data_IF_581174412731
#
_entry.id   IF_581174412731
#
_cell.length_a   1.000
_cell.length_b   1.000
_cell.length_c   1.000
_cell.angle_alpha   90.00
_cell.angle_beta   90.00
_cell.angle_gamma   90.00
#
_symmetry.space_group_name_H-M   'P 1'
#
loop_
_entity.id
_entity.type
_entity.pdbx_description
1 polymer ?
#
# COMPACT_ATOMS: atom_id res chain seq x y z
N UNK A 1 -22.69 -5.70 46.14
CA UNK A 1 -22.25 -4.45 45.48
C UNK A 1 -23.73 -3.91 44.74
N UNK A 2 -24.33 -3.54 45.45
CA UNK A 2 -25.75 -2.64 44.66
C UNK A 2 -25.57 -1.21 44.49
N UNK A 3 -25.82 -1.46 43.03
CA UNK A 3 -25.90 -0.05 42.00
C UNK A 3 -27.03 0.60 42.58
N UNK A 4 -26.30 2.34 42.54
CA UNK A 4 -27.65 3.35 42.63
C UNK A 4 -27.64 3.55 41.80
N UNK A 5 -29.13 3.56 41.11
CA UNK A 5 -29.46 4.10 40.18
C UNK A 5 -30.26 5.70 40.00
N UNK A 6 -30.17 6.64 40.78
CA UNK A 6 -31.17 7.75 41.03
C UNK A 6 -30.69 8.51 40.23
N UNK A 7 -29.95 8.82 39.56
CA UNK A 7 -29.46 9.35 38.92
C UNK A 7 -29.57 9.55 37.39
N UNK A 8 -30.01 8.22 37.12
CA UNK A 8 -30.46 7.55 35.49
C UNK A 8 -32.71 7.89 35.91
N UNK A 9 -32.70 7.69 36.78
CA UNK A 9 -34.46 8.28 36.98
C UNK A 9 -34.78 9.22 36.93
N UNK A 10 -33.62 10.51 37.68
CA UNK A 10 -34.09 11.49 37.75
C UNK A 10 -33.86 12.25 36.31
N UNK A 11 -32.97 11.70 35.64
CA UNK A 11 -32.46 12.13 34.55
C UNK A 11 -33.93 11.99 33.29
N UNK A 12 -34.13 10.72 33.57
CA UNK A 12 -35.71 10.45 32.64
C UNK A 12 -37.02 11.39 33.03
N UNK A 13 -37.09 11.14 34.71
CA UNK A 13 -38.07 12.33 34.44
C UNK A 13 -38.42 13.77 34.33
N UNK A 14 -37.30 14.69 34.34
CA UNK A 14 -37.12 15.83 33.49
C UNK A 14 -37.36 15.90 31.95
N UNK A 15 -37.26 14.53 31.25
CA UNK A 15 -37.41 14.72 29.99
C UNK A 15 -39.20 14.80 29.54
N UNK A 16 -39.67 14.03 30.89
CA UNK A 16 -41.28 13.44 30.83
C UNK A 16 -41.88 14.86 31.12
N UNK A 17 -41.84 15.68 31.72
CA UNK A 17 -42.30 17.03 32.56
C UNK A 17 -42.19 18.04 31.34
N UNK A 18 -41.53 18.03 30.51
CA UNK A 18 -41.55 19.14 29.65
C UNK A 18 -43.03 19.56 28.75
N UNK A 19 -43.88 20.19 29.04
CA UNK A 19 -44.89 19.79 27.93
C UNK A 19 -44.54 20.94 26.16
N UNK A 20 -45.02 19.53 25.41
CA UNK A 20 -44.27 20.74 23.70
C UNK A 20 -45.05 21.25 23.81
N UNK A 21 -44.26 22.58 23.81
CA UNK A 21 -45.06 24.09 22.09
C UNK A 21 -44.48 23.51 21.26
N UNK A 22 -45.45 23.16 20.26
CA UNK A 22 -45.32 23.12 18.69
C UNK A 22 -45.32 24.62 18.72
N UNK A 23 -44.08 24.67 17.69
CA UNK A 23 -44.21 26.32 16.91
C UNK A 23 -43.54 26.23 15.83
N UNK A 24 -44.22 25.82 14.94
CA UNK A 24 -43.78 26.24 13.33
C UNK A 24 -43.52 27.51 13.09
N UNK A 25 -42.43 27.93 12.78
CA UNK A 25 -42.12 29.35 12.36
C UNK A 25 -40.93 28.31 11.54
N UNK A 26 -41.36 28.84 10.23
CA UNK A 26 -40.42 28.54 8.71
C UNK A 26 -38.84 29.70 9.46
N UNK A 27 -37.95 28.22 9.45
CA UNK A 27 -36.08 29.04 9.32
C UNK A 27 -36.20 29.73 8.38
N UNK A 28 -35.73 31.57 8.87
CA UNK A 28 -35.25 32.25 8.05
C UNK A 28 -33.88 31.87 7.92
N UNK A 29 -33.23 31.92 6.56
CA UNK A 29 -31.67 31.74 6.70
C UNK A 29 -31.28 32.87 6.97
N UNK A 30 -29.86 32.84 7.61
CA UNK A 30 -29.41 33.86 8.78
C UNK A 30 -28.52 34.15 7.67
N UNK A 31 -28.55 35.46 6.65
CA UNK A 31 -27.90 35.88 6.08
C UNK A 31 -26.07 36.20 6.48
N UNK A 32 -25.76 35.19 5.65
CA UNK A 32 -23.93 34.91 6.16
C UNK A 32 -23.96 36.69 6.10
N UNK A 33 -23.01 37.13 6.63
CA UNK A 33 -22.30 38.52 6.42
C UNK A 33 -20.98 38.56 5.79
N UNK A 34 -20.96 38.96 4.65
CA UNK A 34 -20.00 39.05 3.80
C UNK A 34 -19.11 39.96 4.57
N UNK A 35 -17.73 39.58 5.24
CA UNK A 35 -16.70 40.69 5.47
C UNK A 35 -16.10 41.17 4.02
N UNK A 36 -16.04 42.02 3.92
CA UNK A 36 -15.85 42.83 2.61
C UNK A 36 -13.80 42.62 2.47
N UNK A 37 -13.77 41.48 1.99
CA UNK A 37 -12.43 40.83 1.71
C UNK A 37 -11.75 41.99 0.57
N UNK A 38 -11.22 42.74 0.53
CA UNK A 38 -10.02 43.12 -0.26
C UNK A 38 -9.76 41.97 -1.15
N UNK A 39 -9.83 41.50 -2.63
CA UNK A 39 -8.84 40.95 -3.13
C UNK A 39 -7.50 40.83 -2.89
N UNK A 40 -6.83 39.98 -2.39
CA UNK A 40 -5.51 40.42 -2.74
C UNK A 40 -4.80 40.80 -4.02
N UNK A 41 -3.79 41.64 -3.44
CA UNK A 41 -3.25 42.29 -4.49
C UNK A 41 -2.66 41.03 -5.33
N UNK A 42 -3.11 41.06 -6.89
CA UNK A 42 -2.35 40.50 -8.06
C UNK A 42 -0.80 40.62 -7.70
N UNK A 43 -0.19 39.41 -8.19
CA UNK A 43 1.15 38.99 -8.23
C UNK A 43 1.88 40.15 -9.36
N UNK A 44 2.91 40.98 -8.68
CA UNK A 44 3.44 41.81 -9.96
C UNK A 44 3.95 41.11 -11.12
N UNK A 45 4.04 41.64 -12.22
CA UNK A 45 4.20 41.26 -13.69
C UNK A 45 6.00 40.91 -13.45
N UNK A 46 7.02 40.93 -12.65
CA UNK A 46 7.97 40.36 -12.47
C UNK A 46 7.95 38.52 -12.06
N UNK A 47 7.12 39.09 -10.54
CA UNK A 47 6.93 37.66 -10.08
C UNK A 47 6.57 36.63 -11.20
N UNK A 48 5.41 36.96 -11.78
CA UNK A 48 5.18 35.98 -12.80
C UNK A 48 5.92 35.36 -13.82
N UNK A 49 6.67 36.55 -14.36
CA UNK A 49 8.10 36.66 -15.51
C UNK A 49 9.08 35.45 -14.31
N UNK A 50 9.28 35.29 -13.36
CA UNK A 50 10.61 34.88 -12.88
C UNK A 50 9.95 33.59 -12.43
N UNK A 51 8.24 33.32 -11.87
CA UNK A 51 7.78 31.60 -11.86
C UNK A 51 7.88 31.37 -13.47
N UNK A 52 7.87 31.95 -14.42
CA UNK A 52 7.60 31.64 -15.73
C UNK A 52 8.61 30.87 -16.32
N UNK A 53 10.00 31.67 -15.79
CA UNK A 53 11.60 31.21 -16.18
C UNK A 53 12.12 30.09 -15.54
N UNK A 54 11.44 29.65 -14.10
CA UNK A 54 11.68 28.71 -13.50
C UNK A 54 11.00 27.47 -13.89
N UNK A 55 9.62 27.54 -13.98
CA UNK A 55 8.53 26.59 -14.93
C UNK A 55 8.48 26.28 -15.82
N UNK A 56 8.95 27.07 -16.96
CA UNK A 56 8.73 26.35 -18.56
C UNK A 56 9.79 25.85 -18.76
N UNK A 57 10.88 25.62 -18.45
CA UNK A 57 11.79 24.80 -18.85
C UNK A 57 11.70 23.22 -18.22
N UNK A 58 11.12 23.21 -17.17
CA UNK A 58 10.79 22.09 -16.22
C UNK A 58 9.48 21.37 -17.37
N UNK A 59 8.61 22.17 -17.51
CA UNK A 59 7.20 21.64 -18.24
C UNK A 59 7.51 21.09 -19.86
N UNK A 60 8.40 22.04 -20.67
CA UNK A 60 8.86 21.98 -21.52
C UNK A 60 9.38 20.06 -22.02
N UNK A 61 10.08 19.92 -21.05
CA UNK A 61 11.02 18.68 -20.95
C UNK A 61 10.59 17.68 -20.13
N UNK A 62 9.33 18.19 -19.54
CA UNK A 62 7.83 16.85 -19.08
C UNK A 62 7.57 16.81 -20.10
N UNK A 63 6.86 17.64 -21.27
CA UNK A 63 6.38 17.77 -22.77
C UNK A 63 7.27 16.63 -23.86
N UNK A 64 8.68 17.01 -23.91
CA UNK A 64 9.36 15.94 -24.93
C UNK A 64 9.16 14.71 -24.14
N UNK A 65 9.36 14.56 -22.87
CA UNK A 65 9.44 13.39 -22.11
C UNK A 65 7.87 12.36 -22.38
N UNK A 66 6.63 13.38 -22.55
CA UNK A 66 5.82 12.66 -22.67
C UNK A 66 5.65 12.09 -24.13
N UNK A 67 6.34 12.99 -24.83
CA UNK A 67 6.09 12.52 -26.24
C UNK A 67 6.62 11.58 -27.10
N UNK A 68 8.22 11.60 -26.64
CA UNK A 68 9.03 10.47 -26.61
C UNK A 68 8.30 9.14 -26.32
N UNK A 69 7.38 9.17 -24.71
CA UNK A 69 6.76 7.48 -24.59
C UNK A 69 5.52 7.43 -25.59
N UNK A 70 4.77 8.51 -26.19
CA UNK A 70 3.47 8.57 -27.33
C UNK A 70 4.13 7.81 -28.84
N UNK A 71 5.28 8.00 -28.86
CA UNK A 71 5.59 7.87 -30.31
C UNK A 71 6.73 6.15 -30.26
N UNK A 72 6.61 5.88 -29.24
CA UNK A 72 7.19 4.82 -28.73
C UNK A 72 5.79 3.32 -29.18
N UNK A 73 4.76 3.52 -28.80
CA UNK A 73 3.20 2.64 -28.87
C UNK A 73 3.06 2.54 -29.96
N UNK A 74 3.57 3.41 -31.10
CA UNK A 74 2.85 3.10 -32.10
C UNK A 74 3.23 2.48 -33.22
N UNK A 75 4.48 1.68 -33.21
CA UNK A 75 5.44 1.04 -34.36
C UNK A 75 5.10 -0.52 -33.96
N UNK A 76 4.64 -1.31 -33.38
CA UNK A 76 4.46 -2.87 -32.70
C UNK A 76 2.57 -3.26 -33.50
N UNK A 77 2.67 -2.89 -34.73
CA UNK A 77 1.36 -3.26 -35.45
C UNK A 77 1.57 -2.94 -36.78
N UNK A 78 2.23 -3.58 -37.20
CA UNK A 78 2.43 -4.67 -39.03
C UNK A 78 3.81 -5.11 -38.89
N UNK A 79 3.43 -6.95 -38.95
CA UNK A 79 3.91 -7.69 -40.09
C UNK A 79 3.71 -9.32 -39.81
N UNK A 80 2.51 -9.63 -40.25
CA UNK A 80 3.05 -11.36 -40.14
C UNK A 80 3.33 -11.87 -41.66
N UNK A 81 4.72 -12.86 -41.55
CA UNK A 81 4.58 -13.76 -41.60
C UNK A 81 5.97 -14.91 -41.72
N UNK A 82 5.81 -16.32 -41.23
CA UNK A 82 6.85 -17.02 -41.81
C UNK A 82 7.97 -17.65 -40.96
N UNK A 83 7.71 -18.94 -40.55
CA UNK A 83 8.38 -19.91 -40.26
C UNK A 83 9.47 -20.71 -39.48
N UNK A 84 9.11 -21.39 -38.52
CA UNK A 84 9.50 -22.71 -37.89
C UNK A 84 10.74 -22.38 -37.67
N UNK A 85 11.39 -22.70 -36.33
CA UNK A 85 12.39 -24.02 -35.36
C UNK A 85 11.76 -24.02 -33.94
N UNK A 86 12.18 -25.26 -33.44
CA UNK A 86 12.18 -26.25 -31.90
C UNK A 86 13.27 -25.94 -31.57
N UNK A 87 13.84 -25.23 -30.34
CA UNK A 87 14.01 -25.67 -28.65
C UNK A 87 13.78 -24.71 -27.99
N UNK A 88 13.81 -24.99 -26.66
CA UNK A 88 13.33 -24.48 -25.24
C UNK A 88 14.80 -23.76 -24.03
N UNK A 89 14.06 -23.09 -23.53
CA UNK A 89 14.62 -22.72 -22.37
C UNK A 89 15.21 -20.96 -22.83
N UNK A 90 15.05 -19.84 -21.56
CA UNK A 90 14.84 -19.69 -20.49
C UNK A 90 13.89 -18.87 -19.84
N UNK A 91 12.95 -18.88 -18.52
CA UNK A 91 12.55 -17.98 -18.43
C UNK A 91 12.88 -16.49 -17.88
N UNK A 92 12.95 -15.26 -18.37
CA UNK A 92 13.12 -14.26 -18.34
C UNK A 92 12.29 -13.15 -16.95
N UNK A 93 12.76 -13.05 -16.35
CA UNK A 93 12.40 -12.04 -15.22
C UNK A 93 11.82 -10.70 -15.88
N UNK A 94 10.59 -10.09 -15.10
CA UNK A 94 10.17 -8.26 -15.58
C UNK A 94 11.36 -7.64 -14.64
N UNK A 95 11.68 -6.75 -15.66
CA UNK A 95 13.20 -5.44 -15.15
C UNK A 95 12.52 -4.95 -13.89
N UNK A 96 13.83 -4.62 -13.77
CA UNK A 96 13.94 -3.63 -12.10
C UNK A 96 13.65 -2.42 -12.48
N UNK A 97 13.11 -1.41 -12.28
CA UNK A 97 12.86 -0.39 -12.52
C UNK A 97 14.59 0.64 -12.03
N UNK A 98 15.04 0.93 -12.67
CA UNK A 98 16.09 1.72 -12.61
C UNK A 98 16.32 3.09 -13.03
N UNK A 99 15.68 3.77 -11.55
CA UNK A 99 15.94 5.58 -11.70
C UNK A 99 16.49 6.11 -10.37
N UNK A 100 17.46 5.41 -9.56
CA UNK A 100 18.08 6.17 -9.00
C UNK A 100 19.11 6.62 -9.19
N UNK A 101 20.00 6.35 -10.13
CA UNK A 101 21.14 6.33 -10.45
C UNK A 101 21.44 8.04 -10.88
N UNK A 102 20.35 8.98 -10.65
CA UNK A 102 20.96 10.61 -11.15
C UNK A 102 21.04 11.52 -9.71
N UNK A 103 20.65 10.71 -8.74
CA UNK A 103 21.23 12.04 -7.58
C UNK A 103 22.33 11.48 -7.09
N UNK A 104 23.20 10.14 -7.33
CA UNK A 104 24.49 10.14 -6.92
C UNK A 104 25.78 11.29 -7.38
N UNK A 105 25.37 11.79 -7.93
CA UNK A 105 26.81 12.26 -8.89
C UNK A 105 27.15 13.61 -7.77
N UNK A 106 26.60 13.59 -6.79
CA UNK A 106 27.35 15.15 -6.63
C UNK A 106 27.76 15.58 -4.48
N UNK A 107 27.88 13.90 -4.08
CA UNK A 107 28.51 13.97 -2.87
C UNK A 107 29.55 13.00 -2.64
N UNK A 108 30.57 12.74 -3.69
CA UNK A 108 31.84 11.35 -3.47
C UNK A 108 32.39 12.25 -2.89
N UNK A 109 32.72 12.43 -1.75
CA UNK A 109 34.40 12.73 -1.04
C UNK A 109 35.39 11.83 -1.39
N UNK A 110 36.07 11.53 -2.10
CA UNK A 110 37.15 10.48 -2.23
C UNK A 110 38.22 9.99 -0.57
N UNK A 111 37.34 9.27 0.13
CA UNK A 111 38.52 8.79 1.45
C UNK A 111 39.01 7.96 0.63
N UNK A 112 40.71 7.64 0.48
CA UNK A 112 41.24 6.54 0.79
C UNK A 112 41.07 5.91 1.95
N UNK A 113 41.30 4.61 1.65
CA UNK A 113 42.07 4.21 3.23
C UNK A 113 40.92 2.92 3.71
N UNK A 114 40.18 1.94 2.88
CA UNK A 114 40.27 0.60 3.08
C UNK A 114 39.55 -0.59 2.12
N UNK A 115 40.81 -1.27 2.55
CA UNK A 115 41.48 -2.43 1.84
C UNK A 115 40.49 -3.15 2.06
N UNK A 116 39.70 -4.04 1.04
CA UNK A 116 38.91 -5.11 1.12
C UNK A 116 39.06 -6.34 1.49
N UNK A 117 40.01 -6.68 2.55
CA UNK A 117 39.92 -7.94 3.14
C UNK A 117 39.97 -8.62 4.73
N UNK A 118 39.03 -7.66 5.47
CA UNK A 118 38.39 -8.29 6.61
C UNK A 118 36.87 -9.07 6.12
N UNK A 119 37.06 -10.47 6.84
CA UNK A 119 35.36 -11.23 6.04
C UNK A 119 34.44 -10.63 6.82
N UNK A 120 33.53 -10.10 6.03
CA UNK A 120 32.20 -9.74 6.01
C UNK A 120 31.37 -10.79 7.06
N UNK A 121 32.05 -11.26 7.88
CA UNK A 121 31.68 -11.81 9.27
C UNK A 121 32.03 -11.36 10.33
N UNK A 122 32.64 -10.10 10.25
CA UNK A 122 32.79 -9.48 11.36
C UNK A 122 32.48 -8.10 11.64
N UNK A 123 31.59 -7.62 10.99
CA UNK A 123 31.05 -6.19 10.82
C UNK A 123 29.83 -5.83 12.17
N UNK A 124 30.21 -5.25 12.93
CA UNK A 124 29.55 -4.93 14.02
C UNK A 124 28.88 -3.85 14.16
N UNK A 125 27.55 -3.91 14.92
CA UNK A 125 26.13 -2.47 14.73
C UNK A 125 26.92 -1.08 14.83
N UNK A 126 27.71 -1.35 16.03
CA UNK A 126 28.57 0.10 16.07
C UNK A 126 29.24 0.31 14.35
N UNK A 127 29.71 -0.06 13.56
CA UNK A 127 30.11 -0.01 12.39
C UNK A 127 29.03 0.76 11.39
N UNK A 128 27.92 0.16 11.59
CA UNK A 128 26.48 0.16 10.78
C UNK A 128 26.03 1.89 11.37
N UNK A 129 26.35 1.88 12.61
CA UNK A 129 25.88 3.63 13.21
C UNK A 129 26.71 4.29 12.50
N UNK A 130 27.98 4.12 12.68
CA UNK A 130 29.53 5.18 11.96
C UNK A 130 29.02 5.42 10.97
N UNK A 131 29.12 4.77 10.01
CA UNK A 131 28.16 4.73 8.61
C UNK A 131 27.13 5.88 8.71
N UNK A 132 26.35 5.86 9.23
CA UNK A 132 25.16 6.89 9.54
C UNK A 132 26.02 7.90 9.68
N UNK A 133 26.76 7.80 10.67
CA UNK A 133 27.11 9.52 10.96
C UNK A 133 28.14 10.19 10.08
N UNK A 134 28.72 9.72 9.36
CA UNK A 134 29.66 9.95 8.17
C UNK A 134 28.65 9.67 6.90
N UNK A 135 27.90 9.11 6.17
CA UNK A 135 26.98 9.17 5.57
C UNK A 135 27.31 8.27 4.22
N UNK A 136 28.36 7.35 4.92
CA UNK A 136 29.18 6.74 3.67
C UNK A 136 27.42 5.68 3.24
N UNK A 137 27.09 6.18 2.57
CA UNK A 137 25.90 5.29 1.76
C UNK A 137 26.37 4.21 0.85
N UNK A 138 27.65 4.25 0.16
CA UNK A 138 27.89 3.10 -0.70
C UNK A 138 28.32 1.82 0.67
N UNK A 139 28.52 2.32 1.92
CA UNK A 139 28.93 0.79 3.07
C UNK A 139 27.50 0.38 3.33
N UNK A 140 26.36 1.26 3.65
CA UNK A 140 25.24 1.07 4.07
C UNK A 140 24.42 0.01 2.69
N UNK A 141 24.50 0.65 1.70
CA UNK A 141 23.97 -0.09 0.18
C UNK A 141 24.71 -1.67 0.42
N UNK A 142 26.23 -1.84 0.94
CA UNK A 142 26.84 -3.61 0.62
C UNK A 142 26.26 -3.94 1.67
N UNK A 143 25.73 -3.72 3.09
CA UNK A 143 25.30 -4.23 4.22
C UNK A 143 23.72 -4.37 3.39
N UNK A 144 23.27 -3.85 3.01
CA UNK A 144 21.83 -3.95 2.83
C UNK A 144 21.98 -5.60 1.90
N UNK A 145 23.08 -5.68 0.98
CA UNK A 145 23.15 -6.65 -0.25
C UNK A 145 23.47 -7.74 0.87
N UNK A 146 24.21 -7.65 1.56
CA UNK A 146 25.36 -9.35 2.33
C UNK A 146 24.58 -9.25 4.13
N UNK A 147 24.49 -8.42 4.68
CA UNK A 147 24.11 -8.59 5.80
C UNK A 147 22.75 -7.69 6.22
N UNK A 148 21.67 -7.53 6.06
CA UNK A 148 20.48 -6.72 6.05
C UNK A 148 19.98 -6.78 7.40
N UNK A 149 20.24 -8.07 8.47
CA UNK A 149 19.80 -7.63 9.71
C UNK A 149 20.55 -6.99 11.01
N UNK A 150 21.63 -6.06 10.15
CA UNK A 150 22.78 -5.64 11.05
C UNK A 150 21.87 -4.04 10.83
N UNK A 151 21.29 -3.48 9.94
CA UNK A 151 20.33 -2.55 9.24
C UNK A 151 18.88 -2.28 10.72
N UNK A 152 18.43 -3.57 11.39
CA UNK A 152 17.60 -3.75 12.22
C UNK A 152 17.99 -3.83 13.61
N UNK A 153 19.64 -4.11 14.01
CA UNK A 153 19.86 -4.23 15.19
C UNK A 153 20.13 -2.87 16.18
N UNK A 154 19.56 -3.00 17.42
CA UNK A 154 20.09 -1.77 17.72
C UNK A 154 21.42 -1.54 18.18
N UNK A 155 22.29 -0.45 18.20
CA UNK A 155 23.40 -0.05 19.10
C UNK A 155 23.38 0.98 19.78
N UNK A 156 23.60 1.30 21.00
CA UNK A 156 23.58 2.37 21.84
C UNK A 156 22.02 2.40 21.93
N UNK A 157 20.87 1.82 22.04
CA UNK A 157 19.67 1.81 22.44
C UNK A 157 18.28 2.35 21.41
N UNK A 158 19.72 2.63 19.97
CA UNK A 158 18.53 3.14 19.01
C UNK A 158 18.95 2.21 17.40
N UNK A 159 18.13 2.03 16.91
CA UNK A 159 18.66 1.50 15.36
C UNK A 159 18.98 2.20 14.17
N UNK A 160 19.49 1.91 13.20
CA UNK A 160 20.84 3.05 12.20
C UNK A 160 19.39 3.77 11.60
N UNK A 161 18.00 3.47 11.33
CA UNK A 161 17.17 4.47 11.11
C UNK A 161 16.78 5.24 11.97
N UNK A 162 16.14 4.82 12.97
CA UNK A 162 16.01 5.75 14.27
C UNK A 162 17.36 7.12 14.36
N UNK A 163 18.73 6.50 14.52
CA UNK A 163 19.70 7.29 14.76
C UNK A 163 19.82 8.64 13.30
N UNK A 164 19.61 8.21 12.19
CA UNK A 164 19.75 9.14 10.98
C UNK A 164 18.27 9.50 11.07
N UNK A 165 17.58 9.46 11.30
CA UNK A 165 16.60 10.83 11.47
C UNK A 165 16.77 11.66 12.96
N UNK A 166 16.74 11.01 13.67
CA UNK A 166 17.49 11.94 15.38
C UNK A 166 18.48 13.17 14.60
N UNK A 167 20.15 12.65 14.01
CA UNK A 167 20.90 13.57 13.65
C UNK A 167 20.52 14.11 12.10
N UNK A 168 19.52 14.45 11.95
CA UNK A 168 18.94 15.09 10.73
C UNK A 168 19.43 14.52 9.71
N UNK A 169 19.83 12.89 8.91
CA UNK A 169 20.43 12.12 7.77
C UNK A 169 19.51 12.08 6.97
N UNK A 170 18.76 12.94 6.63
CA UNK A 170 17.69 12.48 6.38
C UNK A 170 18.13 11.93 4.94
N UNK A 171 19.17 11.34 4.13
CA UNK A 171 19.12 11.36 2.99
C UNK A 171 19.87 9.28 3.15
N UNK A 172 20.94 9.35 4.23
CA UNK A 172 20.37 8.56 4.69
C UNK A 172 19.31 7.70 5.32
N UNK A 173 18.35 8.24 5.57
CA UNK A 173 17.31 7.77 6.45
C UNK A 173 16.35 7.28 5.25
N UNK A 174 16.47 7.77 3.78
CA UNK A 174 15.69 7.63 3.40
C UNK A 174 16.66 6.05 1.95
N UNK A 175 17.60 6.22 1.97
CA UNK A 175 18.48 5.24 1.86
C UNK A 175 18.18 3.97 2.40
N UNK A 176 18.13 3.73 4.08
CA UNK A 176 18.06 2.62 5.02
C UNK A 176 16.03 2.37 5.25
N UNK A 177 14.92 3.03 4.37
CA UNK A 177 13.82 3.17 3.75
C UNK A 177 13.94 2.33 2.82
N UNK A 178 14.92 2.56 1.70
CA UNK A 178 14.45 2.42 0.72
C UNK A 178 14.82 0.67 0.94
N UNK A 179 16.06 0.30 1.63
CA UNK A 179 16.95 -0.92 1.55
C UNK A 179 15.74 -1.68 2.55
N UNK A 180 14.94 -1.38 3.38
CA UNK A 180 13.88 -1.80 4.34
C UNK A 180 12.75 -2.23 3.01
N UNK A 181 12.02 -1.38 2.14
CA UNK A 181 11.05 -1.77 1.57
C UNK A 181 11.41 -2.90 0.36
N UNK A 182 12.76 -2.68 -0.15
CA UNK A 182 13.37 -3.65 -1.14
C UNK A 182 13.39 -5.22 -0.42
N UNK A 183 13.92 -5.40 0.98
CA UNK A 183 13.53 -6.31 1.67
C UNK A 183 12.08 -7.36 1.78
N UNK A 184 11.76 -6.84 2.38
CA UNK A 184 10.16 -7.07 2.33
C UNK A 184 9.48 -7.73 0.56
N UNK A 185 9.83 -6.54 -0.12
CA UNK A 185 9.32 -6.94 -1.49
C UNK A 185 9.97 -8.19 -2.01
N UNK A 186 11.32 -8.83 -1.65
CA UNK A 186 12.27 -9.79 -2.03
C UNK A 186 12.24 -10.86 -1.17
N UNK A 187 11.00 -10.96 0.07
CA UNK A 187 10.64 -11.95 1.11
C UNK A 187 10.40 -13.00 0.23
N UNK A 188 10.73 -14.17 0.12
CA UNK A 188 10.64 -15.45 -0.27
C UNK A 188 9.37 -16.15 0.84
N UNK A 189 8.51 -16.81 0.23
CA UNK A 189 7.54 -17.70 1.05
C UNK A 189 7.99 -18.42 1.87
N UNK A 190 9.01 -19.26 1.80
CA UNK A 190 9.54 -20.14 3.03
C UNK A 190 10.70 -19.56 3.53
N UNK A 191 10.82 -18.30 3.63
CA UNK A 191 11.38 -17.23 4.70
C UNK A 191 10.40 -16.29 5.66
N UNK A 192 9.55 -16.07 5.43
CA UNK A 192 8.31 -15.68 5.79
C UNK A 192 7.94 -16.82 7.25
N UNK A 193 7.92 -17.63 7.16
CA UNK A 193 7.78 -18.80 8.12
C UNK A 193 8.82 -18.88 9.24
N UNK A 194 9.78 -18.36 9.38
CA UNK A 194 11.01 -18.35 10.17
C UNK A 194 10.42 -17.49 11.57
N UNK A 195 11.05 -17.95 12.57
CA UNK A 195 10.60 -16.74 13.72
C UNK A 195 11.70 -15.51 13.74
N UNK A 196 13.01 -16.30 13.08
CA UNK A 196 13.47 -15.09 13.10
C UNK A 196 13.10 -13.69 12.22
N UNK A 197 12.46 -14.33 11.49
CA UNK A 197 12.37 -13.15 10.02
C UNK A 197 11.22 -12.59 10.71
N UNK A 198 10.01 -13.43 11.12
CA UNK A 198 9.28 -12.51 12.03
C UNK A 198 9.44 -11.68 13.06
N UNK A 199 10.54 -11.58 13.68
CA UNK A 199 11.44 -10.91 14.43
C UNK A 199 11.91 -9.54 13.72
N UNK A 200 12.51 -9.81 12.97
CA UNK A 200 13.12 -8.37 11.66
C UNK A 200 11.64 -8.24 11.41
N UNK A 201 10.50 -8.53 10.82
CA UNK A 201 9.10 -8.08 10.51
C UNK A 201 8.82 -6.70 11.72
N UNK A 202 8.77 -7.62 13.17
CA UNK A 202 8.76 -6.85 13.88
C UNK A 202 9.32 -5.82 14.52
N UNK A 203 10.30 -5.68 14.21
CA UNK A 203 11.72 -4.71 14.27
C UNK A 203 11.27 -3.52 13.35
N UNK A 204 11.36 -4.04 11.61
CA UNK A 204 10.93 -3.33 10.69
C UNK A 204 9.65 -2.52 11.17
N UNK A 205 8.49 -2.99 11.50
CA UNK A 205 7.25 -2.21 11.73
C UNK A 205 7.35 -0.97 12.72
N UNK A 206 8.43 -1.27 13.96
CA UNK A 206 8.42 0.08 14.68
C UNK A 206 9.08 0.82 14.08
N UNK A 207 10.46 0.60 13.47
CA UNK A 207 11.34 1.86 12.85
C UNK A 207 10.38 2.56 11.57
N UNK A 208 9.46 1.40 11.18
CA UNK A 208 8.80 2.38 9.88
C UNK A 208 7.90 3.18 10.45
N UNK A 209 7.45 2.72 11.32
CA UNK A 209 6.23 3.48 12.41
C UNK A 209 6.54 4.77 13.01
N UNK A 210 8.17 5.06 13.15
CA UNK A 210 8.68 6.00 14.01
C UNK A 210 8.75 6.98 12.65
N UNK A 211 9.72 6.42 11.83
CA UNK A 211 9.59 7.50 10.71
C UNK A 211 8.67 8.14 9.79
N UNK A 212 7.64 7.45 10.09
CA UNK A 212 5.90 8.34 9.50
C UNK A 212 5.95 9.14 10.34
N UNK A 213 5.98 8.75 12.31
CA UNK A 213 5.55 9.87 12.84
C UNK A 213 6.69 11.32 12.86
N UNK A 214 7.99 11.12 12.43
CA UNK A 214 8.73 11.84 12.41
C UNK A 214 8.76 12.68 10.77
N UNK A 215 7.67 12.39 10.14
CA UNK A 215 7.19 13.32 8.79
C UNK A 215 8.08 12.93 7.59
N UNK A 216 8.43 11.91 7.53
CA UNK A 216 9.47 10.97 6.33
C UNK A 216 8.51 10.35 5.75
N UNK A 217 7.06 10.11 5.25
CA UNK A 217 6.22 10.08 4.94
C UNK A 217 5.89 11.00 3.59
N UNK A 218 6.16 12.31 3.86
CA UNK A 218 5.98 13.76 3.43
C UNK A 218 7.15 13.46 2.21
N UNK A 219 7.99 12.93 2.47
CA UNK A 219 9.32 12.94 1.62
C UNK A 219 9.40 11.22 0.57
N UNK A 220 8.73 10.83 1.09
CA UNK A 220 8.93 9.46 0.59
C UNK A 220 7.26 8.22 0.88
N UNK A 221 6.59 8.37 -0.84
CA UNK A 221 5.35 7.99 -0.98
C UNK A 221 5.11 6.66 -0.88
N UNK A 222 6.00 5.78 -1.02
CA UNK A 222 6.27 4.10 -0.44
C UNK A 222 6.50 3.73 0.52
N UNK A 223 7.03 4.96 1.58
CA UNK A 223 6.98 4.16 3.36
C UNK A 223 5.50 3.73 3.48
N UNK A 224 4.49 4.04 3.58
CA UNK A 224 3.55 4.12 3.66
C UNK A 224 3.10 2.75 3.29
N UNK A 225 2.96 2.07 1.77
CA UNK A 225 2.96 1.44 1.14
C UNK A 225 3.25 -0.31 1.95
N UNK A 226 5.24 -0.07 2.98
CA UNK A 226 6.23 -1.03 2.68
C UNK A 226 5.79 -0.99 4.30
N UNK A 227 4.83 0.08 5.11
CA UNK A 227 4.92 -0.34 6.53
C UNK A 227 3.34 -0.78 6.57
N UNK A 228 2.50 -0.77 5.90
CA UNK A 228 0.97 -1.60 5.78
C UNK A 228 1.36 -3.25 5.49
N UNK A 229 2.83 -2.85 4.41
CA UNK A 229 2.93 -4.81 3.97
C UNK A 229 3.56 -5.33 5.24
N UNK A 230 4.66 -4.53 5.55
CA UNK A 230 4.55 -5.23 7.15
C UNK A 230 4.11 -5.38 8.39
N UNK A 231 3.67 -4.48 8.42
CA UNK A 231 2.28 -4.75 9.41
C UNK A 231 1.39 -6.00 8.97
N UNK A 232 1.25 -5.95 8.16
CA UNK A 232 0.17 -7.43 7.35
C UNK A 232 1.13 -8.58 7.91
N UNK A 233 2.32 -8.55 7.52
CA UNK A 233 2.61 -9.99 7.57
C UNK A 233 3.61 -10.65 8.68
N UNK A 234 3.89 -9.07 9.67
CA UNK A 234 4.09 -9.76 11.05
C UNK A 234 2.52 -9.46 11.96
N UNK A 235 1.82 -9.09 11.92
CA UNK A 235 0.72 -9.65 12.76
C UNK A 235 -0.67 -8.90 12.37
N UNK A 236 -0.92 -9.18 10.92
CA UNK A 236 -2.36 -8.63 10.42
C UNK A 236 -3.06 -9.97 10.40
N UNK A 237 -2.40 -11.46 9.93
CA UNK A 237 -2.86 -12.62 9.73
C UNK A 237 -4.28 -12.77 10.30
N UNK A 238 -4.73 -12.29 11.59
CA UNK A 238 -5.53 -12.62 12.39
C UNK A 238 -6.98 -11.76 11.80
N UNK A 239 -6.54 -10.75 11.73
CA UNK A 239 -7.37 -9.39 10.88
C UNK A 239 -7.68 -9.85 9.47
N UNK A 240 -6.84 -10.32 8.75
CA UNK A 240 -6.91 -10.57 7.43
C UNK A 240 -8.10 -12.16 7.21
N UNK A 241 -8.35 -13.21 8.08
CA UNK A 241 -9.08 -14.09 7.97
C UNK A 241 -10.36 -13.51 8.26
N UNK A 242 -10.60 -12.89 9.58
CA UNK A 242 -11.47 -12.33 10.22
C UNK A 242 -12.30 -11.45 8.96
N UNK A 243 -11.56 -10.59 7.96
CA UNK A 243 -12.17 -9.70 7.36
C UNK A 243 -12.49 -10.68 5.98
N UNK A 244 -11.96 -11.90 5.67
CA UNK A 244 -11.94 -12.97 4.65
C UNK A 244 -13.07 -13.19 4.85
N UNK A 245 -13.42 -13.96 6.45
CA UNK A 245 -15.20 -14.46 6.66
C UNK A 245 -15.93 -13.66 6.40
N UNK A 246 -16.09 -12.23 6.79
CA UNK A 246 -16.72 -11.22 7.00
C UNK A 246 -17.56 -10.95 5.04
N UNK A 247 -16.06 -10.98 4.09
CA UNK A 247 -16.47 -10.58 2.79
C UNK A 247 -17.49 -11.58 2.23
N UNK A 248 -16.42 -12.96 2.59
CA UNK A 248 -17.09 -14.34 1.90
C UNK A 248 -18.93 -14.04 2.03
N UNK A 249 -18.96 -14.01 3.46
CA UNK A 249 -20.42 -13.89 4.03
C UNK A 249 -21.22 -12.52 3.08
N UNK A 250 -20.30 -11.57 2.83
CA UNK A 250 -21.33 -10.53 1.92
C UNK A 250 -21.10 -10.76 0.76
N UNK A 251 -20.36 -11.50 -0.10
CA UNK A 251 -20.50 -11.82 -1.39
C UNK A 251 -21.78 -13.15 -1.30
N UNK A 252 -21.76 -13.83 -0.59
CA UNK A 252 -22.98 -15.04 -0.38
C UNK A 252 -24.45 -13.96 -0.46
N UNK A 253 -24.47 -12.66 0.10
CA UNK A 253 -25.46 -11.95 0.26
C UNK A 253 -25.81 -11.39 -1.06
N UNK A 254 -24.98 -11.38 -1.77
CA UNK A 254 -24.58 -10.93 -3.36
C UNK A 254 -25.22 -8.83 -3.06
N UNK A 255 -25.38 -8.43 -4.29
CA UNK A 255 -25.56 -7.01 -3.84
C UNK A 255 -25.88 -6.58 -2.80
N UNK A 256 -27.05 -7.44 -1.76
CA UNK A 256 -27.32 -6.74 -0.94
C UNK A 256 -26.17 -6.59 0.85
N UNK A 257 -25.52 -7.41 0.67
CA UNK A 257 -24.24 -7.65 0.84
C UNK A 257 -23.65 -6.74 0.77
N UNK A 258 -23.34 -5.81 -0.71
CA UNK A 258 -22.77 -4.80 -0.36
C UNK A 258 -20.68 -5.07 -0.26
N UNK A 259 -20.16 -6.40 -0.77
CA UNK A 259 -19.20 -6.95 -0.31
C UNK A 259 -18.20 -6.17 -0.81
N UNK A 260 -17.91 -5.00 -2.17
CA UNK A 260 -17.19 -3.93 -2.83
C UNK A 260 -16.83 -3.22 -1.36
N UNK A 261 -18.26 -2.62 -1.09
CA UNK A 261 -18.40 -1.41 0.20
C UNK A 261 -17.53 -2.18 1.46
N UNK A 262 -18.05 -3.02 1.88
CA UNK A 262 -17.82 -3.82 2.95
C UNK A 262 -15.95 -3.88 3.06
N UNK A 263 -15.58 -4.28 1.77
CA UNK A 263 -13.45 -4.82 2.10
C UNK A 263 -13.54 -3.16 1.86
N UNK A 264 -13.63 -2.28 1.32
CA UNK A 264 -13.25 -0.89 1.50
C UNK A 264 -13.12 -0.45 2.68
N UNK A 265 -14.23 -0.46 2.95
CA UNK A 265 -14.29 0.46 4.66
C UNK A 265 -13.79 -0.15 5.74
N UNK A 266 -13.60 -1.53 5.56
CA UNK A 266 -12.64 -2.69 6.32
C UNK A 266 -11.01 -1.98 6.72
N UNK A 267 -10.49 -1.78 5.33
CA UNK A 267 -9.22 -1.97 4.64
C UNK A 267 -9.17 -0.48 5.28
N UNK A 268 -9.98 0.93 4.84
CA UNK A 268 -9.78 2.01 5.24
C UNK A 268 -9.92 2.34 6.50
N UNK A 269 -10.65 1.54 7.33
CA UNK A 269 -10.60 1.03 8.80
C UNK A 269 -9.14 0.75 9.98
N UNK A 270 -8.91 -0.15 9.08
CA UNK A 270 -7.85 -0.77 9.76
C UNK A 270 -6.83 0.05 9.36
N UNK A 271 -6.60 0.73 8.15
CA UNK A 271 -4.96 1.83 8.02
C UNK A 271 -5.27 2.81 8.89
N UNK A 272 -6.44 3.95 8.80
CA UNK A 272 -6.61 4.79 10.11
C UNK A 272 -5.81 4.99 10.83
N UNK A 273 -6.49 3.24 11.97
CA UNK A 273 -6.60 2.85 13.05
C UNK A 273 -4.82 3.26 13.61
N UNK A 274 -4.08 2.47 12.31
CA UNK A 274 -2.75 1.99 12.21
C UNK A 274 -1.60 3.45 11.96
N UNK A 275 -2.24 4.40 11.20
CA UNK A 275 -1.51 5.55 10.46
C UNK A 275 -2.02 6.56 11.66
N UNK A 276 -3.33 6.81 12.33
CA UNK A 276 -3.25 7.82 13.09
C UNK A 276 -3.17 9.11 12.28
N UNK A 277 -3.03 9.77 11.34
CA UNK A 277 -2.83 10.61 10.26
C UNK A 277 -3.76 11.04 9.01
N UNK A 278 -4.74 11.76 9.08
CA UNK A 278 -5.41 12.01 7.72
C UNK A 278 -5.54 12.74 6.51
N UNK A 279 -3.83 13.54 6.89
CA UNK A 279 -3.29 13.59 5.46
C UNK A 279 -2.77 12.71 4.39
N UNK A 280 -2.51 11.55 5.20
CA UNK A 280 -1.55 10.57 4.46
C UNK A 280 -2.21 9.88 3.71
N UNK A 281 -3.95 9.87 3.93
CA UNK A 281 -4.97 9.17 3.17
C UNK A 281 -5.02 8.80 1.76
N UNK A 282 -4.09 10.45 1.03
CA UNK A 282 -4.22 10.33 -0.27
C UNK A 282 -3.26 9.25 -1.22
N UNK A 283 -2.62 9.16 -0.66
CA UNK A 283 -1.56 8.69 -0.97
C UNK A 283 -2.02 6.99 -0.95
N UNK A 284 -2.72 6.72 0.24
CA UNK A 284 -3.00 5.74 0.66
C UNK A 284 -4.03 4.47 -0.15
N UNK A 285 -4.84 5.23 -1.27
CA UNK A 285 -6.10 5.23 -1.86
C UNK A 285 -5.40 4.37 -3.23
N UNK A 286 -4.95 4.01 -3.56
CA UNK A 286 -3.83 3.11 -4.46
C UNK A 286 -4.08 1.28 -3.79
N UNK A 287 -2.99 1.70 -2.44
CA UNK A 287 -3.27 0.37 -1.42
C UNK A 287 -4.54 -0.43 -1.00
N UNK A 288 -5.52 1.29 -0.39
CA UNK A 288 -6.73 0.62 -0.47
C UNK A 288 -7.09 -0.21 -1.21
N UNK A 289 -6.84 0.27 -2.70
CA UNK A 289 -7.62 -0.55 -4.04
C UNK A 289 -7.40 -1.79 -3.99
N UNK A 290 -5.77 -1.97 -4.00
CA UNK A 290 -5.50 -3.33 -4.09
C UNK A 290 -5.80 -4.25 -3.12
N UNK A 291 -5.58 -3.79 -1.96
CA UNK A 291 -5.83 -4.66 -0.31
C UNK A 291 -7.77 -4.92 -0.77
N UNK A 292 -8.21 -3.95 -0.98
CA UNK A 292 -9.86 -4.30 -1.24
C UNK A 292 -9.89 -5.40 -2.08
N UNK A 293 -9.64 -5.31 -3.43
CA UNK A 293 -9.67 -5.97 -4.67
C UNK A 293 -8.72 -7.50 -4.36
N UNK A 294 -7.87 -7.83 -2.85
CA UNK A 294 -7.70 -8.83 -2.84
C UNK A 294 -8.29 -9.30 -1.77
N UNK A 295 -9.32 -8.81 -0.71
CA UNK A 295 -10.28 -9.32 0.25
C UNK A 295 -11.47 -9.79 -0.24
N UNK A 296 -11.76 -9.17 -1.88
CA UNK A 296 -12.84 -9.93 -2.80
C UNK A 296 -12.51 -11.76 -2.94
N UNK A 297 -11.10 -11.36 -3.77
CA UNK A 297 -10.56 -11.97 -3.96
C UNK A 297 -10.27 -13.66 -2.96
N UNK A 298 -9.92 -13.37 -2.02
CA UNK A 298 -9.77 -14.28 -1.13
C UNK A 298 -11.18 -14.47 -0.26
N UNK A 299 -12.10 -13.59 -0.22
CA UNK A 299 -13.64 -14.12 0.28
C UNK A 299 -14.31 -14.98 -0.41
N UNK A 300 -13.96 -14.68 -1.82
CA UNK A 300 -14.82 -15.34 -2.76
C UNK A 300 -14.22 -16.77 -2.99
N UNK A 301 -12.57 -17.05 -2.78
CA UNK A 301 -12.02 -18.54 -2.87
C UNK A 301 -12.25 -19.28 -1.28
N UNK A 302 -12.77 -18.19 -0.35
CA UNK A 302 -12.94 -18.89 0.71
C UNK A 302 -14.36 -19.83 1.16
N UNK A 303 -15.70 -19.11 -0.17
CA UNK A 303 -16.77 -19.76 -0.56
C UNK A 303 -16.84 -21.08 -1.34
N UNK A 304 -15.50 -21.04 -2.30
CA UNK A 304 -15.45 -21.92 -3.12
C UNK A 304 -15.02 -23.16 -2.35
N UNK A 305 -13.93 -23.22 -1.17
CA UNK A 305 -13.28 -23.82 -0.22
C UNK A 305 -14.72 -24.58 0.74
N UNK A 306 -15.86 -24.27 0.64
CA UNK A 306 -16.87 -24.92 1.30
C UNK A 306 -17.00 -25.92 0.79
N UNK A 307 -16.82 -26.27 -0.86
CA UNK A 307 -17.15 -27.24 -1.57
C UNK A 307 -16.12 -27.88 -2.18
N UNK A 308 -15.39 -27.08 -2.75
CA UNK A 308 -13.79 -28.03 -3.24
C UNK A 308 -12.80 -28.02 -2.15
N UNK A 309 -12.03 -29.30 -2.29
CA UNK A 309 -10.20 -29.33 -1.40
C UNK A 309 -9.92 -28.86 -1.33
N UNK A 310 -9.77 -27.37 -1.62
CA UNK A 310 -7.91 -26.97 -1.76
C UNK A 310 -7.87 -25.48 -0.61
N UNK A 311 -6.38 -25.56 -0.73
CA UNK A 311 -5.70 -24.78 0.41
C UNK A 311 -5.96 -22.93 0.26
N UNK A 312 -5.77 -22.80 1.45
CA UNK A 312 -6.13 -21.22 1.45
C UNK A 312 -5.30 -20.17 0.64
N UNK A 313 -5.52 -19.71 0.41
CA UNK A 313 -4.85 -17.93 -0.06
C UNK A 313 -3.88 -17.86 1.29
N UNK A 314 -2.59 -17.78 1.21
CA UNK A 314 -1.62 -17.39 2.22
C UNK A 314 -1.72 -15.72 2.92
N UNK A 315 -2.35 -15.52 3.81
CA UNK A 315 -2.74 -14.44 4.86
C UNK A 315 -1.38 -12.98 3.69
N UNK A 316 -0.01 -14.06 4.04
CA UNK A 316 0.77 -12.57 3.85
C UNK A 316 1.32 -12.63 2.37
N UNK A 317 0.23 -12.98 1.17
CA UNK A 317 0.35 -12.22 0.15
C UNK A 317 -0.25 -11.28 -0.21
N UNK A 318 -1.70 -10.84 0.90
CA UNK A 318 -2.34 -10.22 1.04
C UNK A 318 -1.31 -8.37 0.36
N UNK A 319 -1.90 -7.72 -0.12
CA UNK A 319 -1.93 -6.40 -0.57
C UNK A 319 -0.44 -6.42 -1.10
N UNK A 320 0.17 -7.57 -1.66
CA UNK A 320 1.54 -7.56 -2.22
C UNK A 320 1.51 -7.52 -3.78
N UNK A 321 1.80 -6.89 -4.62
CA UNK A 321 1.90 -6.95 -5.61
C UNK A 321 0.75 -7.89 -6.44
N UNK A 322 0.93 -8.40 -6.84
CA UNK A 322 0.35 -9.91 -7.84
C UNK A 322 0.06 -10.91 -7.28
N UNK A 323 0.55 -10.92 -5.67
CA UNK A 323 0.55 -12.44 -5.42
C UNK A 323 -1.19 -13.07 -5.27
N UNK A 324 -2.09 -12.30 -5.18
CA UNK A 324 -3.01 -12.76 -4.80
C UNK A 324 -3.79 -12.92 -6.05
N UNK A 325 -4.07 -12.05 -6.56
CA UNK A 325 -4.35 -12.08 -8.18
C UNK A 325 -3.63 -13.66 -9.05
N UNK A 326 -2.33 -13.63 -8.52
CA UNK A 326 -2.14 -15.25 -9.47
C UNK A 326 -2.09 -16.42 -8.68
N UNK A 327 -2.05 -16.43 -7.45
CA UNK A 327 -2.52 -17.41 -6.75
C UNK A 327 -3.88 -17.94 -6.65
N UNK A 328 -5.22 -16.86 -7.05
CA UNK A 328 -6.20 -16.99 -7.20
C UNK A 328 -6.59 -17.61 -8.65
N UNK A 329 -5.99 -17.11 -9.53
CA UNK A 329 -5.78 -17.52 -10.88
C UNK A 329 -5.55 -19.40 -11.35
N UNK A 330 -4.21 -19.38 -10.49
CA UNK A 330 -3.80 -20.66 -10.43
C UNK A 330 -4.70 -21.90 -10.25
N UNK A 331 -4.82 -21.15 -8.70
CA UNK A 331 -6.17 -22.34 -8.19
C UNK A 331 -7.87 -22.24 -8.91
N UNK A 332 -8.54 -21.28 -10.06
CA UNK A 332 -9.12 -21.29 -10.50
C UNK A 332 -9.26 -22.13 -12.09
N UNK A 333 -7.85 -22.27 -12.31
CA UNK A 333 -7.71 -23.19 -13.41
C UNK A 333 -7.35 -24.57 -12.90
N UNK A 334 -6.78 -24.58 -11.75
CA UNK A 334 -6.53 -26.29 -11.13
C UNK A 334 -7.99 -26.43 -10.92
N UNK A 335 -9.04 -25.84 -10.02
CA UNK A 335 -10.36 -26.74 -10.25
C UNK A 335 -11.29 -26.45 -10.58
N UNK A 336 -10.81 -25.88 -12.42
CA UNK A 336 -11.68 -25.48 -12.73
C UNK A 336 -13.21 -26.45 -13.14
N UNK A 337 -12.97 -27.51 -13.49
CA UNK A 337 -14.10 -28.94 -13.65
C UNK A 337 -14.70 -28.89 -12.02
N UNK A 338 -13.87 -28.75 -11.34
CA UNK A 338 -14.95 -29.14 -9.57
C UNK A 338 -15.74 -27.96 -9.37
N UNK A 339 -15.21 -26.61 -10.03
CA UNK A 339 -16.02 -25.65 -9.37
C UNK A 339 -17.47 -25.37 -10.29
N UNK A 340 -17.10 -25.94 -11.57
CA UNK A 340 -18.21 -26.20 -12.77
C UNK A 340 -19.22 -26.69 -12.49
N UNK A 341 -18.95 -27.97 -11.78
CA UNK A 341 -20.00 -29.10 -10.84
C UNK A 341 -20.45 -28.47 -9.58
N UNK A 342 -19.73 -28.02 -8.84
CA UNK A 342 -20.15 -28.03 -7.69
C UNK A 342 -20.73 -26.74 -6.59
N UNK A 343 -20.46 -25.68 -7.04
CA UNK A 343 -20.51 -24.04 -7.06
C UNK A 343 -21.55 -24.09 -7.50
N UNK A 344 -22.07 -22.54 -6.94
CA UNK A 344 -23.42 -21.85 -7.32
C UNK A 344 -23.37 -21.09 -8.46
N UNK A 345 -24.79 -20.42 -9.14
CA UNK A 345 -24.39 -19.69 -10.42
C UNK A 345 -24.06 -18.16 -9.89
N UNK A 346 -24.24 -18.29 -8.98
CA UNK A 346 -23.74 -16.86 -8.58
C UNK A 346 -22.29 -16.77 -7.97
N UNK A 347 -21.71 -17.79 -7.64
CA UNK A 347 -20.50 -17.73 -7.03
C UNK A 347 -19.27 -18.11 -8.21
N UNK A 348 -20.06 -18.63 -9.49
CA UNK A 348 -18.80 -18.98 -10.85
C UNK A 348 -19.15 -17.45 -11.28
N UNK A 349 -20.27 -16.75 -11.09
CA UNK A 349 -20.05 -15.50 -11.77
C UNK A 349 -19.62 -14.83 -11.18
N UNK A 350 -19.46 -14.35 -9.87
CA UNK A 350 -18.44 -13.96 -9.07
C UNK A 350 -17.26 -13.93 -9.18
N UNK A 351 -16.53 -15.73 -9.89
CA UNK A 351 -15.31 -15.40 -9.68
C UNK A 351 -14.85 -15.50 -10.62
N UNK A 352 -16.00 -14.78 -12.39
CA UNK A 352 -15.59 -14.79 -13.93
C UNK A 352 -15.41 -13.36 -13.60
N UNK A 353 -16.11 -12.59 -12.76
CA UNK A 353 -16.17 -11.09 -12.79
C UNK A 353 -14.74 -10.44 -12.08
N UNK A 354 -14.28 -11.17 -11.18
CA UNK A 354 -13.06 -10.67 -10.63
C UNK A 354 -12.08 -11.51 -10.84
N UNK A 355 -12.03 -12.84 -12.15
CA UNK A 355 -11.03 -13.11 -12.84
C UNK A 355 -10.49 -11.91 -13.98
N UNK A 356 -11.75 -11.58 -14.57
CA UNK A 356 -11.96 -10.65 -15.92
C UNK A 356 -11.56 -9.03 -15.34
N UNK A 357 -12.29 -8.33 -14.09
CA UNK A 357 -11.80 -7.16 -13.92
C UNK A 357 -10.25 -7.18 -13.54
N UNK A 358 -9.85 -8.06 -13.02
CA UNK A 358 -8.55 -7.99 -12.23
C UNK A 358 -7.52 -7.42 -13.18
N UNK A 359 -7.60 -8.94 -14.34
CA UNK A 359 -6.85 -9.67 -15.06
C UNK A 359 -5.88 -8.54 -15.79
N UNK A 360 -7.04 -7.34 -16.09
CA UNK A 360 -6.47 -6.09 -17.16
C UNK A 360 -5.56 -5.12 -16.82
N UNK A 361 -3.85 -5.72 -17.20
CA UNK A 361 -3.34 -4.20 -17.02
C UNK A 361 -3.45 -2.93 -17.44
N UNK A 362 -4.32 -2.24 -18.30
CA UNK A 362 -4.15 -1.15 -18.33
C UNK A 362 -5.05 -0.50 -17.52
N UNK A 363 -5.65 -1.05 -16.59
CA UNK A 363 -6.66 -0.35 -15.68
C UNK A 363 -5.86 0.04 -14.19
N UNK A 364 -5.76 1.05 -13.39
CA UNK A 364 -5.63 1.22 -12.10
C UNK A 364 -6.37 0.51 -10.71
N UNK A 365 -6.19 -0.08 -10.01
CA UNK A 365 -7.01 -1.12 -8.72
C UNK A 365 -7.58 -0.03 -8.46
N UNK A 366 -7.54 1.23 -8.44
CA UNK A 366 -8.89 2.20 -7.81
C UNK A 366 -10.42 2.06 -8.72
N UNK A 367 -9.66 2.07 -10.26
CA UNK A 367 -10.92 2.31 -11.51
C UNK A 367 -11.23 0.30 -11.55
N UNK A 368 -10.41 -0.66 -11.14
CA UNK A 368 -11.13 -2.45 -10.71
C UNK A 368 -11.96 -2.62 -10.00
N UNK A 369 -11.77 -1.32 -8.88
CA UNK A 369 -12.76 -1.52 -7.50
C UNK A 369 -14.24 -0.98 -7.99
N UNK A 370 -14.07 0.03 -9.15
CA UNK A 370 -14.93 0.94 -9.22
C UNK A 370 -15.95 -0.26 -9.87
N UNK A 371 -15.50 -0.63 -10.73
CA UNK A 371 -15.99 -1.93 -12.03
C UNK A 371 -16.76 -2.80 -11.06
N UNK A 372 -15.63 -3.36 -10.00
CA UNK A 372 -16.16 -4.23 -9.05
C UNK A 372 -17.45 -3.87 -8.59
N UNK A 373 -17.45 -3.13 -8.15
CA UNK A 373 -18.78 -2.11 -6.91
C UNK A 373 -19.90 -2.35 -7.94
N UNK A 374 -19.99 -1.53 -9.17
CA UNK A 374 -20.90 -1.51 -10.14
C UNK A 374 -21.56 -2.35 -10.66
N UNK A 375 -20.69 -4.30 -10.63
CA UNK A 375 -20.90 -5.44 -10.82
C UNK A 375 -21.67 -6.29 -9.70
N UNK A 376 -21.08 -6.37 -8.41
CA UNK A 376 -21.24 -6.93 -7.38
C UNK A 376 -21.79 -6.48 -6.72
N UNK A 377 -22.15 -5.33 -5.84
CA UNK A 377 -22.73 -4.19 -5.25
C UNK A 377 -24.00 -3.85 -5.66
N UNK A 378 -24.33 -3.28 -6.93
CA UNK A 378 -25.18 -2.58 -7.93
C UNK A 378 -26.46 -3.26 -8.82
N UNK A 379 -25.03 -4.40 -9.48
CA UNK A 379 -25.44 -5.22 -10.41
C UNK A 379 -26.90 -5.64 -10.00
N UNK A 380 -28.39 -5.60 -11.25
CA UNK A 380 -29.26 -7.03 -11.27
C UNK A 380 -28.91 -8.25 -11.51
N UNK A 381 -29.26 -9.17 -10.59
CA UNK A 381 -29.16 -10.02 -10.15
C UNK A 381 -29.21 -10.80 -11.64
N UNK A 382 -28.00 -11.62 -12.43
CA UNK A 382 -28.64 -12.90 -13.07
C UNK A 382 -29.34 -13.73 -12.59
#
# INVERSE_FOLDING_TARGET
MAFNYSAVVLALGETIDSPSKASTAPYTKRRISSDLCLPERLPTSKFIQREAETLAPKELMRQMLKCTMEEEVNKDGMTESGVVDVRPRTSSSPRSPSSIRSFVKSMVSPRLGRTPSAGWSNVQPYEVMKAVEEKDIVFLMEIRDRAFPLLLQSSGGETPLVHAIRTGNKDVAIVLLGAFSRWVNYLDDADIQKPQTQTYLKALRVGLKLAINEGLAKSQNDLIASFMQTLIMSEGDQWVYAQVSTISRALRSGPEGKAVLAAGAAVRKFATKELGKADIIASLEDYISNATADLLMMGAWANVRETVKADDIPSYYFARDDRVYKAFTDRLQAHNAEIQRTCSKLLKWQLRELADVLGGRSLTYRRKVEILASRLDEGDRI
#
